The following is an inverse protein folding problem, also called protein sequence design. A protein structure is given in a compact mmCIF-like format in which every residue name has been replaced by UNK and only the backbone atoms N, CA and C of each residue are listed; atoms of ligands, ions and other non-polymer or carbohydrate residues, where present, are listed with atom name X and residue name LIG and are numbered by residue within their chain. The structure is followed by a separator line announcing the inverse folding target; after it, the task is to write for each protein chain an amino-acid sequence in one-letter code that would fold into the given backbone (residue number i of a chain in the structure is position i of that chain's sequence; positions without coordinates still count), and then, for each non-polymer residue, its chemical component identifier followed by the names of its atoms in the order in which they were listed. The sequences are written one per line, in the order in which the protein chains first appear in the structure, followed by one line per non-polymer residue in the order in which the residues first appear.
data_IF_410320348325
#
_entry.id   IF_410320348325
#
_cell.length_a   1.000
_cell.length_b   1.000
_cell.length_c   1.000
_cell.angle_alpha   90.00
_cell.angle_beta   90.00
_cell.angle_gamma   90.00
#
_symmetry.space_group_name_H-M   'P 1'
#
loop_
_entity.id
_entity.type
_entity.pdbx_description
1 polymer ?
#
# COMPACT_ATOMS: atom_id res chain seq x y z
N UNK A 1 -24.72 -10.76 -6.04
CA UNK A 1 -24.04 -10.60 -7.74
C UNK A 1 -22.55 -10.64 -6.61
N UNK A 2 -21.59 -11.64 -7.58
CA UNK A 2 -20.24 -11.32 -7.31
C UNK A 2 -19.47 -9.73 -7.26
N UNK A 3 -18.63 -9.28 -6.49
CA UNK A 3 -18.16 -7.80 -5.94
C UNK A 3 -17.99 -7.27 -7.20
N UNK A 4 -17.80 -6.30 -7.75
CA UNK A 4 -17.07 -5.59 -8.67
C UNK A 4 -16.06 -4.87 -8.48
N UNK A 5 -14.11 -5.72 -8.20
CA UNK A 5 -13.61 -5.01 -7.98
C UNK A 5 -12.43 -4.42 -9.39
N UNK A 6 -12.34 -2.99 -9.26
CA UNK A 6 -12.30 -2.49 -10.47
C UNK A 6 -10.75 -1.34 -10.02
N UNK A 7 -10.03 -1.61 -8.58
CA UNK A 7 -9.09 -1.19 -8.48
C UNK A 7 -8.42 -2.09 -8.29
N UNK A 8 -7.18 -1.95 -8.51
CA UNK A 8 -5.79 -2.68 -7.60
C UNK A 8 -4.62 -1.41 -7.47
N UNK A 9 -4.41 -1.05 -6.35
CA UNK A 9 -3.81 -0.11 -5.42
C UNK A 9 -2.52 -0.70 -5.32
N UNK A 10 -1.87 -2.36 -4.98
CA UNK A 10 -0.86 -2.34 -4.85
C UNK A 10 -0.55 -3.62 -5.89
N UNK A 11 0.77 -2.81 -6.45
CA UNK A 11 1.75 -3.37 -7.61
C UNK A 11 3.23 -2.96 -7.62
N UNK A 12 3.51 -3.78 -8.19
CA UNK A 12 5.15 -3.23 -8.48
C UNK A 12 5.58 -3.36 -9.71
N UNK A 13 6.49 -2.73 -10.21
CA UNK A 13 7.27 -2.73 -11.09
C UNK A 13 8.81 -2.92 -11.29
N UNK A 14 9.19 -3.33 -11.68
CA UNK A 14 10.94 -3.69 -11.92
C UNK A 14 11.73 -2.58 -11.13
N UNK A 15 11.54 -1.55 -10.80
CA UNK A 15 11.98 -0.84 -9.60
C UNK A 15 11.84 -1.75 -8.71
N UNK A 16 11.34 -2.59 -7.92
CA UNK A 16 11.22 -3.16 -6.73
C UNK A 16 12.21 -4.56 -7.05
N UNK A 17 12.96 -4.34 -7.70
CA UNK A 17 13.93 -5.41 -8.23
C UNK A 17 13.78 -7.03 -8.43
N UNK A 18 12.74 -7.32 -7.35
CA UNK A 18 11.90 -8.90 -7.70
C UNK A 18 10.84 -8.94 -8.33
N UNK A 19 10.50 -7.71 -8.79
CA UNK A 19 9.10 -7.77 -9.87
C UNK A 19 9.80 -7.43 -11.52
N UNK A 20 9.02 -7.84 -12.25
CA UNK A 20 9.52 -7.83 -13.29
C UNK A 20 8.51 -7.70 -14.51
N UNK A 21 7.86 -6.59 -14.31
CA UNK A 21 6.84 -5.74 -15.65
C UNK A 21 7.22 -3.88 -15.40
N UNK A 22 7.73 -3.50 -16.49
CA UNK A 22 6.91 -1.52 -16.54
C UNK A 22 6.23 -1.44 -15.95
N UNK A 23 5.96 -0.03 -15.96
CA UNK A 23 4.76 0.50 -15.32
C UNK A 23 3.83 0.71 -16.85
N UNK A 24 4.06 0.42 -17.91
CA UNK A 24 3.32 0.67 -19.59
C UNK A 24 3.07 -0.84 -19.41
N UNK A 25 3.58 -1.94 -19.09
CA UNK A 25 2.90 -3.10 -19.00
C UNK A 25 2.11 -3.43 -18.39
N UNK A 26 2.33 -2.59 -17.15
CA UNK A 26 1.48 -3.49 -15.65
C UNK A 26 -0.11 -2.24 -15.96
N UNK A 27 0.22 -1.13 -16.26
CA UNK A 27 -1.40 -0.24 -17.33
C UNK A 27 -2.09 -1.07 -18.21
N UNK A 28 -1.33 -1.69 -19.45
CA UNK A 28 -1.62 -2.96 -20.49
C UNK A 28 -2.57 -3.49 -20.37
N UNK A 29 -2.24 -4.64 -18.75
CA UNK A 29 -2.86 -5.57 -17.90
C UNK A 29 -4.02 -4.99 -17.20
N UNK A 30 -4.14 -3.93 -16.47
CA UNK A 30 -4.94 -3.20 -15.87
C UNK A 30 -6.27 -3.03 -16.91
N UNK A 31 -5.85 -1.96 -17.77
CA UNK A 31 -6.40 -1.90 -19.49
C UNK A 31 -7.34 -3.02 -19.92
N UNK A 32 -6.47 -4.21 -20.06
CA UNK A 32 -7.24 -5.20 -21.04
C UNK A 32 -8.11 -6.30 -19.42
N UNK A 33 -7.87 -5.97 -18.32
CA UNK A 33 -9.26 -6.65 -17.12
C UNK A 33 -9.86 -5.69 -16.55
N UNK A 34 -10.25 -4.28 -17.69
CA UNK A 34 -11.05 -3.38 -17.25
C UNK A 34 -11.29 -2.54 -16.35
N UNK A 35 -10.33 -2.46 -15.37
CA UNK A 35 -9.92 -1.87 -13.90
C UNK A 35 -9.43 -0.69 -14.46
N UNK A 36 -10.52 0.10 -13.36
CA UNK A 36 -10.84 1.39 -13.83
C UNK A 36 -9.78 2.63 -12.92
N UNK A 37 -8.80 1.64 -11.87
CA UNK A 37 -7.98 2.49 -11.18
C UNK A 37 -6.47 1.65 -10.97
N UNK A 38 -5.35 1.37 -11.32
CA UNK A 38 -4.23 1.01 -11.34
C UNK A 38 -3.32 1.89 -10.36
N UNK A 39 -3.06 1.74 -9.15
CA UNK A 39 -1.56 1.74 -8.63
C UNK A 39 -0.30 1.33 -8.64
N UNK A 40 0.83 2.06 -8.35
CA UNK A 40 1.92 1.53 -8.46
C UNK A 40 2.58 1.70 -7.18
N UNK A 41 2.76 0.84 -6.43
CA UNK A 41 3.14 1.03 -5.18
C UNK A 41 4.52 0.21 -5.01
N UNK A 42 5.26 0.55 -5.52
CA UNK A 42 6.91 0.21 -5.71
C UNK A 42 7.43 0.02 -4.02
N UNK A 43 8.60 -0.55 -3.81
CA UNK A 43 9.15 -0.68 -2.51
C UNK A 43 9.73 0.44 -2.30
N UNK A 44 9.37 1.39 -0.66
CA UNK A 44 10.43 2.05 -0.26
C UNK A 44 11.03 1.78 0.89
N UNK A 45 11.93 1.02 0.36
CA UNK A 45 12.66 -0.08 1.07
C UNK A 45 14.39 -0.35 0.69
N UNK A 46 15.01 -0.71 2.22
CA UNK A 46 16.42 -1.09 1.83
C UNK A 46 16.48 -2.39 1.02
N UNK A 47 15.62 -3.06 0.91
CA UNK A 47 15.75 -4.25 0.14
C UNK A 47 16.02 -4.00 -1.52
N UNK A 48 15.47 -2.61 -1.61
CA UNK A 48 15.62 -2.02 -3.33
C UNK A 48 16.95 -1.77 -3.98
N UNK A 49 17.45 -1.17 -2.72
CA UNK A 49 19.28 -0.14 -2.89
C UNK A 49 19.90 -0.98 -2.52
N UNK A 50 20.98 -1.18 -2.92
CA UNK A 50 22.48 -1.36 -1.97
C UNK A 50 23.18 -0.08 -1.86
N UNK A 51 22.45 1.75 -2.50
CA UNK A 51 22.95 2.22 -1.68
C UNK A 51 21.72 3.56 -0.97
N UNK A 52 21.18 2.93 -0.04
CA UNK A 52 19.94 3.26 0.35
C UNK A 52 19.68 5.00 1.06
N UNK A 53 20.71 5.62 1.29
CA UNK A 53 20.94 6.79 1.55
C UNK A 53 21.30 7.94 0.30
N UNK A 54 21.37 6.86 -0.80
CA UNK A 54 21.80 8.26 -1.99
C UNK A 54 20.42 8.28 -2.72
N UNK A 55 19.89 9.80 -2.98
CA UNK A 55 18.81 10.47 -3.57
C UNK A 55 18.66 9.70 -4.66
N UNK A 56 19.77 9.68 -5.25
CA UNK A 56 19.87 8.87 -6.92
C UNK A 56 19.26 7.41 -7.05
N UNK A 57 18.85 6.74 -6.35
CA UNK A 57 18.76 5.34 -5.69
C UNK A 57 17.35 5.46 -5.88
N UNK A 58 16.15 6.41 -5.66
CA UNK A 58 15.00 6.79 -5.44
C UNK A 58 14.60 7.69 -6.38
N UNK A 59 15.43 8.20 -7.67
CA UNK A 59 14.61 8.54 -8.65
C UNK A 59 13.30 8.14 -9.48
N UNK A 60 12.99 7.58 -9.39
CA UNK A 60 11.37 6.48 -9.79
C UNK A 60 10.54 6.86 -9.46
N UNK A 61 10.83 7.23 -7.89
CA UNK A 61 9.55 8.09 -6.88
C UNK A 61 9.31 9.64 -7.33
N UNK A 62 10.63 9.98 -7.61
CA UNK A 62 10.27 11.63 -7.27
C UNK A 62 10.06 11.84 -8.85
N UNK A 63 10.22 11.24 -9.77
CA UNK A 63 10.06 11.54 -11.43
C UNK A 63 8.32 10.93 -11.79
N UNK A 64 7.94 10.40 -10.59
CA UNK A 64 6.97 9.43 -11.07
C UNK A 64 5.67 11.14 -11.85
N UNK A 65 5.67 11.75 -11.36
CA UNK A 65 4.78 13.29 -11.94
C UNK A 65 4.81 13.24 -13.59
N UNK A 66 5.71 12.94 -14.71
CA UNK A 66 5.63 12.49 -15.63
C UNK A 66 4.74 11.91 -16.19
N UNK A 67 3.81 10.59 -15.45
CA UNK A 67 3.25 9.95 -15.76
C UNK A 67 2.03 10.31 -16.10
N UNK A 68 1.33 10.07 -17.17
CA UNK A 68 -0.61 10.61 -17.46
C UNK A 68 -1.66 9.90 -16.13
N UNK A 69 -2.15 10.94 -15.88
CA UNK A 69 -3.14 10.55 -15.01
C UNK A 69 -4.11 9.45 -14.93
N UNK A 70 -4.67 9.33 -16.71
CA UNK A 70 -5.46 8.67 -17.44
C UNK A 70 -4.33 7.86 -18.36
N UNK A 71 -4.20 6.45 -18.25
CA UNK A 71 -3.17 5.95 -19.07
C UNK A 71 -4.14 4.77 -19.96
N UNK A 72 -4.11 4.90 -21.19
CA UNK A 72 -5.10 3.59 -21.81
C UNK A 72 -6.21 3.70 -21.15
N UNK A 73 -7.31 4.84 -20.76
CA UNK A 73 -8.41 4.16 -19.86
C UNK A 73 -8.82 4.16 -18.31
N UNK A 74 -7.17 4.07 -17.74
CA UNK A 74 -7.09 3.65 -16.48
C UNK A 74 -6.39 4.93 -16.03
N UNK A 75 -7.27 5.02 -14.49
CA UNK A 75 -6.23 6.27 -13.67
C UNK A 75 -5.14 5.57 -13.00
N UNK A 76 -4.17 5.84 -13.40
CA UNK A 76 -3.12 5.79 -12.48
C UNK A 76 -2.54 6.49 -11.40
N UNK A 77 -2.22 5.90 -10.31
CA UNK A 77 -2.19 6.49 -9.04
C UNK A 77 -0.36 6.14 -8.31
N UNK A 78 0.12 7.06 -8.01
CA UNK A 78 1.68 6.68 -7.88
C UNK A 78 1.50 7.18 -6.44
N UNK A 79 2.27 5.79 -6.19
CA UNK A 79 2.37 5.69 -4.39
C UNK A 79 3.85 4.81 -4.77
N UNK A 80 4.04 4.82 -3.17
CA UNK A 80 4.87 3.19 -2.62
C UNK A 80 4.29 2.49 -1.80
N UNK A 81 4.97 1.40 -1.49
CA UNK A 81 4.62 0.33 -0.60
C UNK A 81 5.95 1.07 0.24
N UNK A 82 6.01 1.54 1.45
CA UNK A 82 7.09 2.35 2.28
C UNK A 82 6.92 1.41 3.71
N UNK A 83 8.30 1.05 4.03
CA UNK A 83 8.48 -0.22 5.20
C UNK A 83 8.14 1.16 6.20
N UNK A 84 7.45 0.38 6.86
CA UNK A 84 7.89 0.55 9.14
C UNK A 84 8.95 -0.26 9.24
N UNK A 85 9.90 0.87 9.67
CA UNK A 85 11.42 0.17 10.08
C UNK A 85 11.49 -0.11 11.63
N UNK A 86 10.43 0.83 12.52
CA UNK A 86 10.87 0.54 13.70
C UNK A 86 9.46 0.48 14.79
N UNK A 87 9.57 0.02 16.21
CA UNK A 87 8.49 0.07 16.91
C UNK A 87 7.95 1.42 17.53
N UNK A 88 8.24 2.39 17.05
CA UNK A 88 7.58 3.29 17.11
C UNK A 88 6.94 4.14 15.74
N UNK A 89 6.73 2.96 15.07
CA UNK A 89 6.05 3.79 13.74
C UNK A 89 6.74 3.92 12.54
N UNK A 90 8.05 4.70 12.61
CA UNK A 90 8.95 5.33 11.70
C UNK A 90 8.74 4.66 10.41
N UNK A 91 8.70 5.39 9.13
CA UNK A 91 8.73 4.47 7.77
C UNK A 91 10.09 4.57 7.48
N UNK A 92 11.21 4.11 6.74
CA UNK A 92 11.82 4.37 5.97
C UNK A 92 12.46 5.01 4.90
N UNK A 93 13.62 5.83 5.59
CA UNK A 93 13.71 7.16 4.98
C UNK A 93 13.56 8.39 5.45
N UNK A 94 12.64 8.27 6.97
CA UNK A 94 12.12 9.69 7.75
C UNK A 94 13.46 10.21 8.41
N UNK A 95 14.44 9.24 9.00
CA UNK A 95 15.72 9.88 9.67
C UNK A 95 16.83 9.92 8.80
N UNK A 96 16.34 9.41 7.38
CA UNK A 96 17.75 9.82 6.61
C UNK A 96 18.25 10.54 5.98
N UNK A 97 19.01 11.42 6.85
CA UNK A 97 19.05 13.33 5.66
C UNK A 97 19.90 12.55 4.37
N UNK A 98 19.10 13.63 3.95
CA UNK A 98 19.77 14.09 2.38
C UNK A 98 20.54 15.61 2.15
N UNK A 99 21.82 16.05 1.94
CA UNK A 99 22.49 16.72 1.93
C UNK A 99 22.51 17.30 0.08
N UNK A 100 22.66 16.17 -1.10
CA UNK A 100 23.17 16.25 -2.25
C UNK A 100 21.67 15.95 -3.04
N UNK A 101 21.78 16.71 -4.00
CA UNK A 101 20.51 16.60 -5.28
C UNK A 101 21.23 15.49 -5.81
N UNK A 102 19.78 15.15 -6.68
CA UNK A 102 20.32 13.92 -8.03
C UNK A 102 21.21 14.41 -8.78
N UNK A 103 22.03 15.98 -9.19
CA UNK A 103 23.07 16.29 -9.60
C UNK A 103 24.28 15.90 -9.06
N UNK A 104 24.17 16.07 -7.77
CA UNK A 104 25.48 16.33 -6.63
C UNK A 104 25.60 17.90 -6.52
N UNK A 105 24.89 18.50 -6.33
CA UNK A 105 24.41 19.82 -6.05
C UNK A 105 23.85 19.72 -4.83
N UNK A 106 24.31 20.40 -3.92
CA UNK A 106 24.50 20.60 -2.53
C UNK A 106 22.29 21.55 -2.19
N UNK A 107 21.93 20.62 -1.43
CA UNK A 107 20.49 21.68 -0.84
C UNK A 107 21.26 22.76 -0.12
N UNK A 108 20.04 23.65 -0.08
CA UNK A 108 20.23 24.73 1.16
C UNK A 108 19.43 24.97 2.21
N UNK A 109 19.25 23.51 2.60
CA UNK A 109 18.62 22.82 3.68
C UNK A 109 18.57 21.46 3.87
N UNK A 110 18.44 21.30 4.93
CA UNK A 110 18.29 19.09 5.23
C UNK A 110 17.46 19.22 4.79
N UNK A 111 16.87 17.99 4.36
CA UNK A 111 15.75 16.95 4.31
C UNK A 111 15.75 15.34 4.40
N UNK A 112 14.49 14.90 5.04
CA UNK A 112 14.73 13.25 4.90
C UNK A 112 14.70 12.95 3.32
N UNK A 113 15.44 11.88 3.26
CA UNK A 113 15.00 11.19 2.10
C UNK A 113 13.70 10.89 1.84
N UNK A 114 12.58 10.50 2.72
CA UNK A 114 10.96 9.93 2.89
C UNK A 114 10.62 11.41 2.19
N UNK A 115 10.76 12.35 2.49
CA UNK A 115 9.80 13.76 2.24
C UNK A 115 10.30 13.97 0.43
N UNK A 116 11.84 14.04 0.19
CA UNK A 116 12.30 13.88 -1.18
C UNK A 116 11.44 13.16 -2.57
N UNK A 117 11.33 11.74 -1.88
CA UNK A 117 10.74 10.72 -2.13
C UNK A 117 9.31 10.41 -2.48
N UNK A 118 8.83 10.93 -1.33
CA UNK A 118 7.32 10.67 -1.51
C UNK A 118 6.72 12.06 -1.68
N UNK A 119 6.93 13.54 -1.57
CA UNK A 119 6.70 13.97 -2.05
C UNK A 119 5.09 14.70 -3.13
N UNK A 120 5.88 13.45 -3.66
CA UNK A 120 4.81 13.85 -5.27
C UNK A 120 3.88 12.64 -5.34
N UNK A 121 3.84 11.60 -4.60
CA UNK A 121 2.75 10.68 -4.58
C UNK A 121 1.52 10.75 -3.83
N UNK A 122 0.80 9.85 -4.30
CA UNK A 122 -0.66 10.39 -3.70
C UNK A 122 -0.88 9.55 -2.48
N UNK A 123 -0.66 8.33 -2.35
CA UNK A 123 -0.35 7.60 -1.01
C UNK A 123 0.53 6.59 -1.40
N UNK A 124 0.33 6.41 0.35
CA UNK A 124 1.38 5.19 0.69
C UNK A 124 0.97 3.69 1.16
N UNK A 125 1.53 2.73 0.87
CA UNK A 125 0.92 1.37 1.42
C UNK A 125 2.16 1.45 2.93
N UNK A 126 1.62 1.01 3.97
CA UNK A 126 2.54 1.15 5.41
C UNK A 126 2.66 -0.13 5.30
N UNK A 127 3.79 -0.90 5.29
CA UNK A 127 3.66 -2.86 5.40
C UNK A 127 5.34 -2.98 6.12
N UNK A 128 5.12 -3.82 7.01
CA UNK A 128 6.50 -4.62 7.52
C UNK A 128 7.21 -5.70 6.97
N UNK A 129 8.36 -5.21 6.38
CA UNK A 129 8.71 -6.98 5.48
C UNK A 129 9.94 -7.51 6.21
N UNK A 130 10.16 -6.78 7.49
CA UNK A 130 11.40 -7.48 8.51
C UNK A 130 10.16 -7.80 9.53
N UNK A 131 9.62 -9.06 9.87
CA UNK A 131 9.45 -9.17 11.77
C UNK A 131 10.53 -9.08 13.04
N UNK A 132 11.45 -9.12 12.39
CA UNK A 132 12.63 -9.14 13.67
C UNK A 132 12.52 -7.30 13.98
N UNK A 133 12.27 -6.18 13.56
CA UNK A 133 12.12 -5.13 14.40
C UNK A 133 11.12 -5.49 15.48
N UNK A 134 10.50 -6.30 15.63
CA UNK A 134 9.25 -6.56 16.59
C UNK A 134 9.54 -8.01 17.50
N UNK A 135 11.28 -8.06 17.34
CA UNK A 135 11.59 -8.53 18.32
C UNK A 135 11.82 -9.01 19.70
N UNK A 136 10.90 -9.51 20.71
CA UNK A 136 10.95 -8.91 21.99
C UNK A 136 9.98 -7.91 22.81
N UNK A 137 9.52 -7.61 21.32
CA UNK A 137 8.14 -6.46 21.27
C UNK A 137 7.25 -6.92 22.66
N UNK A 138 6.22 -6.36 23.19
CA UNK A 138 4.82 -6.36 23.66
C UNK A 138 4.30 -6.81 22.69
N UNK A 139 3.01 -6.72 22.71
CA UNK A 139 1.36 -7.00 21.61
C UNK A 139 1.39 -5.09 22.50
N UNK A 140 1.42 -4.56 22.64
CA UNK A 140 1.14 -3.02 23.31
C UNK A 140 2.08 -2.38 22.10
N UNK A 141 3.61 -2.55 22.49
CA UNK A 141 4.51 -1.41 21.36
C UNK A 141 3.76 -2.18 20.04
N UNK A 142 3.54 -3.39 19.53
CA UNK A 142 3.26 -3.42 17.88
C UNK A 142 1.99 -3.07 17.44
N UNK A 143 0.87 -3.25 18.80
CA UNK A 143 0.21 -1.90 17.91
C UNK A 143 0.06 -0.51 18.36
N UNK A 144 0.66 -0.22 19.00
CA UNK A 144 1.30 1.18 18.76
C UNK A 144 1.84 1.55 17.00
N UNK A 145 3.31 0.79 17.72
CA UNK A 145 3.51 0.75 16.17
C UNK A 145 3.04 0.81 14.81
N UNK A 146 1.63 0.05 14.83
CA UNK A 146 0.89 0.30 13.44
C UNK A 146 -0.15 1.42 13.51
N UNK A 147 -0.57 1.94 14.97
CA UNK A 147 -1.04 2.92 14.94
C UNK A 147 -0.59 4.13 14.81
N UNK A 148 0.99 4.26 14.71
CA UNK A 148 2.00 5.60 14.65
C UNK A 148 1.94 5.52 13.57
N UNK A 149 2.20 4.32 12.47
CA UNK A 149 2.45 4.43 11.30
C UNK A 149 1.11 4.93 10.04
N UNK A 150 -0.05 4.36 10.98
CA UNK A 150 -1.46 5.60 10.59
C UNK A 150 -1.57 6.68 10.59
N UNK A 151 -0.80 7.24 11.45
CA UNK A 151 -0.73 8.78 12.06
C UNK A 151 -0.31 9.73 10.47
N UNK A 152 0.45 8.98 9.78
CA UNK A 152 1.64 9.61 8.68
C UNK A 152 0.88 9.69 7.46
N UNK A 153 0.44 11.20 7.45
CA UNK A 153 -0.25 11.85 6.22
C UNK A 153 -0.63 11.36 5.06
N UNK A 154 0.66 10.73 4.32
CA UNK A 154 0.35 9.71 2.88
C UNK A 154 0.18 8.56 3.66
N UNK A 155 0.47 7.61 4.54
CA UNK A 155 -0.42 6.29 4.33
C UNK A 155 -1.81 6.32 4.31
N UNK A 156 -2.00 5.94 3.49
CA UNK A 156 -3.72 5.39 3.27
C UNK A 156 -3.46 3.99 3.45
N UNK A 157 -3.17 2.99 3.51
CA UNK A 157 -3.89 2.16 3.34
C UNK A 157 -2.11 1.02 4.52
N UNK A 158 -2.38 0.06 5.59
CA UNK A 158 -1.54 -1.13 6.30
C UNK A 158 -1.52 -2.21 4.90
N UNK A 159 -0.71 -2.30 4.82
CA UNK A 159 -0.23 -3.64 3.81
C UNK A 159 -0.25 -5.02 4.53
N UNK A 160 -0.55 -5.98 3.48
CA UNK A 160 -0.60 -7.20 3.98
C UNK A 160 -0.28 -8.07 5.57
N UNK A 161 -0.78 -6.80 6.51
CA UNK A 161 -0.99 -7.64 7.92
C UNK A 161 -1.13 -8.14 8.65
N UNK A 162 -2.06 -9.26 7.59
CA UNK A 162 -2.00 -10.96 8.55
C UNK A 162 -0.40 -11.58 7.63
N UNK A 163 -0.19 -11.42 6.62
CA UNK A 163 0.96 -11.79 6.70
C UNK A 163 2.35 -11.28 7.20
N UNK A 164 2.83 -10.21 7.83
CA UNK A 164 3.75 -9.90 8.33
C UNK A 164 4.08 -10.36 9.46
N UNK A 165 3.32 -11.16 10.13
CA UNK A 165 4.44 -11.88 11.16
C UNK A 165 4.57 -11.11 12.32
N UNK A 166 3.59 -9.99 12.54
CA UNK A 166 3.86 -9.76 13.67
C UNK A 166 2.49 -9.18 14.63
N UNK A 167 2.36 -9.51 15.53
CA UNK A 167 1.02 -9.59 16.21
C UNK A 167 0.46 -8.38 16.92
N UNK A 168 -0.62 -8.21 16.50
CA UNK A 168 -0.81 -6.85 16.96
C UNK A 168 -2.42 -6.87 17.59
N UNK A 169 -2.98 -6.07 18.65
CA UNK A 169 -4.55 -6.35 19.06
C UNK A 169 -5.24 -5.31 17.48
N UNK A 170 -5.76 -6.31 17.02
CA UNK A 170 -6.88 -6.36 15.94
C UNK A 170 -7.56 -4.87 16.03
N UNK A 171 -8.51 -5.03 16.83
CA UNK A 171 -9.33 -3.92 17.31
C UNK A 171 -9.01 -2.48 17.34
N UNK A 172 -7.81 -2.85 18.06
CA UNK A 172 -6.81 -1.49 18.18
C UNK A 172 -6.68 -0.62 17.02
N UNK A 173 -6.20 -0.96 16.20
CA UNK A 173 -5.23 -0.79 14.82
C UNK A 173 -6.86 -0.72 14.06
N UNK A 174 -7.52 -1.60 13.82
CA UNK A 174 -8.39 -1.30 12.80
C UNK A 174 -9.79 -0.24 13.39
N UNK A 175 -9.79 0.19 14.62
CA UNK A 175 -10.43 1.20 15.10
C UNK A 175 -9.94 2.62 14.85
N UNK A 176 -8.56 2.75 15.09
CA UNK A 176 -7.63 3.66 14.64
C UNK A 176 -7.80 4.37 12.99
N UNK A 177 -7.58 2.95 12.69
CA UNK A 177 -7.58 3.07 10.33
C UNK A 177 -8.77 3.61 10.46
N UNK A 178 -10.21 3.15 11.08
CA UNK A 178 -11.33 3.58 10.52
C UNK A 178 -11.22 5.57 11.19
N UNK A 179 -10.90 5.56 12.38
CA UNK A 179 -10.90 7.38 12.78
C UNK A 179 -9.93 8.02 11.78
N UNK A 180 -9.49 7.41 10.95
CA UNK A 180 -8.50 8.25 10.21
C UNK A 180 -8.79 8.17 8.74
N UNK A 181 -10.29 7.71 7.98
CA UNK A 181 -10.52 7.08 7.17
C UNK A 181 -9.31 6.25 5.96
N UNK A 182 -8.76 5.67 6.95
CA UNK A 182 -7.42 4.74 6.25
C UNK A 182 -8.15 3.23 6.02
N UNK A 183 -7.12 2.36 5.35
CA UNK A 183 -7.45 1.14 4.81
C UNK A 183 -7.11 0.25 5.73
N UNK A 184 -7.65 -1.15 5.72
CA UNK A 184 -6.63 -2.28 5.63
C UNK A 184 -6.63 -3.00 4.90
N UNK A 185 -5.22 -3.51 4.16
CA UNK A 185 -5.01 -4.61 3.13
C UNK A 185 -5.44 -5.80 3.53
N UNK A 186 -6.51 -6.67 1.92
CA UNK A 186 -6.71 -7.85 2.16
C UNK A 186 -6.06 -8.05 0.68
N UNK A 187 -4.47 -8.60 0.91
CA UNK A 187 -3.91 -9.13 -0.32
C UNK A 187 -3.99 -10.16 -0.99
N UNK A 188 -4.45 -10.46 -2.38
CA UNK A 188 -4.77 -11.72 -2.57
C UNK A 188 -3.85 -12.31 -3.19
N UNK A 189 -1.96 -12.08 -3.06
CA UNK A 189 -1.43 -12.64 -2.80
C UNK A 189 -0.79 -13.61 -1.83
N UNK A 190 -1.15 -12.99 -0.64
CA UNK A 190 -1.53 -13.97 0.52
C UNK A 190 -2.41 -14.83 0.89
N UNK A 191 -3.12 -14.98 0.59
CA UNK A 191 -3.76 -16.12 -0.36
C UNK A 191 -3.67 -17.53 -1.00
N UNK A 192 -3.32 -17.06 -2.00
CA UNK A 192 -2.55 -18.10 -2.99
C UNK A 192 -2.43 -19.37 -2.52
N UNK A 193 -1.41 -19.69 -1.60
CA UNK A 193 -0.88 -20.68 -0.66
C UNK A 193 -2.26 -21.56 -0.12
N UNK A 194 -3.21 -21.35 -0.10
CA UNK A 194 -4.40 -22.08 0.27
C UNK A 194 -4.85 -22.04 1.31
N UNK A 195 -5.85 -22.45 1.80
CA UNK A 195 -6.39 -22.29 3.21
C UNK A 195 -5.77 -22.93 4.56
N UNK A 196 -5.24 -23.11 3.96
CA UNK A 196 -4.11 -24.50 5.28
C UNK A 196 -2.94 -23.61 5.92
N UNK A 197 -2.73 -22.25 5.22
CA UNK A 197 -1.19 -21.58 5.45
C UNK A 197 -1.89 -20.89 6.49
N UNK A 198 -1.12 -20.77 7.43
CA UNK A 198 -1.23 -19.51 9.36
C UNK A 198 -2.02 -18.65 8.69
N UNK A 199 -1.45 -17.66 7.88
CA UNK A 199 -1.79 -16.51 7.41
C UNK A 199 -3.04 -16.31 7.21
N UNK A 200 -3.38 -17.28 6.40
CA UNK A 200 -5.38 -16.94 5.55
C UNK A 200 -5.68 -16.85 6.76
N UNK A 201 -5.72 -17.85 7.80
CA UNK A 201 -6.91 -17.81 8.78
C UNK A 201 -6.57 -16.19 9.62
N UNK A 202 -5.41 -16.25 9.73
CA UNK A 202 -5.43 -14.26 10.20
C UNK A 202 -5.61 -13.25 9.64
N UNK A 203 -5.65 -13.21 7.97
CA UNK A 203 -6.33 -12.46 7.31
C UNK A 203 -7.82 -12.56 6.99
N UNK A 204 -8.47 -13.85 7.38
CA UNK A 204 -9.73 -13.57 7.01
C UNK A 204 -10.12 -13.52 8.71
N UNK A 205 -9.54 -13.63 9.59
CA UNK A 205 -10.06 -12.70 11.12
C UNK A 205 -10.11 -11.20 10.91
N UNK A 206 -8.96 -10.49 10.37
CA UNK A 206 -8.93 -9.28 10.23
C UNK A 206 -10.04 -9.33 9.41
N UNK A 207 -10.50 -9.95 8.31
CA UNK A 207 -11.58 -8.97 7.15
C UNK A 207 -12.91 -9.22 8.19
N UNK A 208 -12.93 -10.38 8.91
CA UNK A 208 -14.40 -10.30 9.80
C UNK A 208 -14.51 -9.03 10.85
N UNK A 209 -13.31 -9.29 11.31
CA UNK A 209 -13.45 -7.82 12.30
C UNK A 209 -13.82 -6.28 12.15
N UNK A 210 -13.02 -6.17 10.53
CA UNK A 210 -12.84 -5.13 9.58
C UNK A 210 -14.59 -5.17 9.58
N UNK A 211 -15.23 -6.37 8.77
CA UNK A 211 -16.84 -6.02 8.43
C UNK A 211 -17.75 -5.62 9.69
N UNK A 212 -17.50 -5.98 11.00
CA UNK A 212 -17.74 -6.78 12.54
C UNK A 212 -17.79 -4.76 12.92
N UNK A 213 -16.55 -4.17 12.92
CA UNK A 213 -16.12 -2.17 13.36
C UNK A 213 -16.53 -1.56 12.07
N UNK A 214 -17.12 -1.80 10.98
CA UNK A 214 -17.04 -1.11 10.12
C UNK A 214 -15.83 -0.33 9.26
N UNK A 215 -14.64 -1.02 9.13
CA UNK A 215 -13.95 -0.46 8.56
C UNK A 215 -13.51 -0.88 7.18
N UNK A 216 -12.87 0.05 6.38
CA UNK A 216 -13.07 -0.05 5.07
C UNK A 216 -11.61 -0.89 4.70
N UNK A 217 -11.87 -2.11 4.00
CA UNK A 217 -10.85 -2.80 3.13
C UNK A 217 -10.46 -2.37 1.92
N UNK A 218 -9.11 -2.38 1.26
CA UNK A 218 -8.65 -2.55 0.42
C UNK A 218 -8.24 -4.00 -0.21
N UNK A 219 -8.51 -4.22 -1.87
CA UNK A 219 -8.46 -5.78 -1.75
C UNK A 219 -7.39 -5.33 -2.48
N UNK A 220 -6.15 -6.27 -3.18
CA UNK A 220 -4.87 -5.61 -3.82
C UNK A 220 -4.30 -7.08 -4.41
N UNK A 221 -3.47 -6.83 -5.39
CA UNK A 221 -3.15 -8.43 -6.13
C UNK A 221 -1.51 -8.54 -5.50
N UNK A 222 -1.19 -7.46 -5.32
CA UNK A 222 0.63 -7.33 -5.06
C UNK A 222 1.52 -7.67 -5.53
N UNK A 223 0.62 -7.29 -7.10
CA UNK A 223 1.26 -8.03 -8.36
C UNK A 223 3.12 -7.41 -8.54
N UNK A 224 3.83 -8.33 -8.81
CA UNK A 224 5.38 -8.40 -9.01
C UNK A 224 5.55 -8.32 -10.20
N UNK A 225 4.40 -8.60 -11.34
CA UNK A 225 4.62 -8.93 -12.46
C UNK A 225 3.00 -8.81 -13.44
N UNK A 226 2.83 -7.94 -14.53
CA UNK A 226 1.82 -7.59 -15.04
C UNK A 226 0.52 -8.36 -15.46
N UNK A 227 1.31 -9.65 -15.39
CA UNK A 227 -0.12 -11.00 -15.78
C UNK A 227 -0.87 -11.32 -14.39
N UNK A 228 -0.30 -10.88 -13.21
CA UNK A 228 -1.29 -10.85 -11.88
C UNK A 228 -1.97 -9.85 -11.17
N UNK A 229 -1.87 -8.62 -12.52
CA UNK A 229 -2.46 -7.62 -12.01
C UNK A 229 -4.38 -7.97 -12.35
N UNK A 230 -4.83 -7.09 -11.37
CA UNK A 230 -6.64 -7.77 -11.45
C UNK A 230 -7.10 -8.83 -11.34
N UNK A 231 -6.37 -9.53 -11.05
CA UNK A 231 -6.52 -10.87 -10.73
C UNK A 231 -6.78 -11.48 -8.76
N UNK A 232 -7.97 -11.31 -8.50
CA UNK A 232 -8.05 -10.96 -7.24
C UNK A 232 -9.26 -12.06 -6.83
N UNK A 233 -9.30 -13.22 -7.32
CA UNK A 233 -9.86 -14.40 -6.95
C UNK A 233 -9.94 -15.10 -5.59
N UNK A 234 -8.77 -14.94 -5.08
CA UNK A 234 -8.86 -15.46 -4.04
C UNK A 234 -9.28 -14.72 -2.63
N UNK A 235 -8.88 -13.57 -2.82
CA UNK A 235 -9.77 -12.47 -1.44
C UNK A 235 -11.09 -12.31 -1.89
N UNK A 236 -11.56 -12.59 -3.51
CA UNK A 236 -13.13 -12.49 -3.43
C UNK A 236 -13.71 -13.95 -3.11
N UNK A 237 -13.46 -14.70 -3.09
CA UNK A 237 -13.95 -16.10 -2.83
C UNK A 237 -13.85 -16.11 -1.01
N UNK A 238 -12.97 -15.61 -0.74
CA UNK A 238 -12.62 -15.12 0.91
C UNK A 238 -13.99 -14.70 1.51
N UNK A 239 -14.10 -13.43 0.75
CA UNK A 239 -14.86 -12.09 1.11
C UNK A 239 -16.71 -12.64 0.92
N UNK A 240 -16.48 -13.34 -0.11
CA UNK A 240 -18.12 -13.84 -0.38
C UNK A 240 -18.15 -14.91 0.70
N UNK A 241 -17.61 -15.92 1.31
CA UNK A 241 -17.56 -16.74 2.45
C UNK A 241 -18.30 -16.23 3.52
N UNK A 242 -17.34 -15.19 3.80
CA UNK A 242 -17.90 -14.31 5.12
C UNK A 242 -19.08 -13.26 4.55
N UNK A 243 -19.66 -13.16 3.72
CA UNK A 243 -20.46 -12.60 3.67
C UNK A 243 -19.96 -10.82 3.45
N UNK A 244 -18.92 -10.55 3.52
CA UNK A 244 -18.27 -9.10 3.47
C UNK A 244 -18.84 -8.06 3.01
N UNK A 245 -19.28 -7.11 3.85
CA UNK A 245 -20.23 -5.50 3.67
C UNK A 245 -19.43 -4.93 2.04
N UNK A 246 -20.31 -4.64 0.51
CA UNK A 246 -20.05 -4.31 -0.31
C UNK A 246 -19.87 -2.81 -0.24
N UNK A 247 -20.27 -1.91 0.77
CA UNK A 247 -20.19 -0.87 0.98
C UNK A 247 -18.45 -0.82 1.87
N UNK A 248 -17.77 -1.55 2.49
CA UNK A 248 -16.51 -1.38 2.89
C UNK A 248 -15.60 -1.75 2.29
N UNK A 249 -15.69 -2.42 1.21
CA UNK A 249 -15.22 -2.32 -0.20
C UNK A 249 -14.40 -1.25 -0.81
N UNK A 250 -13.47 -0.75 -0.55
CA UNK A 250 -12.98 1.13 -0.64
C UNK A 250 -12.28 0.55 -2.33
N UNK A 251 -11.86 -0.07 -2.70
CA UNK A 251 -10.96 -0.81 -4.11
C UNK A 251 -12.54 -1.13 -4.69
N UNK A 252 -13.52 -1.04 -4.64
CA UNK A 252 -14.49 -1.62 -5.78
C UNK A 252 -14.86 -1.22 -6.88
N UNK A 253 -14.55 0.72 -6.83
CA UNK A 253 -14.63 1.22 -7.94
C UNK A 253 -14.11 2.96 -7.44
N UNK A 254 -13.96 3.58 -8.67
CA UNK A 254 -12.83 5.03 -8.43
C UNK A 254 -13.73 5.62 -7.91
N UNK A 255 -14.58 5.74 -7.78
CA UNK A 255 -15.74 6.83 -7.12
C UNK A 255 -15.41 6.73 -5.32
N UNK A 256 -15.52 5.54 -5.10
CA UNK A 256 -15.52 5.35 -4.19
C UNK A 256 -14.23 5.16 -3.31
N UNK A 257 -13.07 5.15 -4.08
CA UNK A 257 -11.77 4.64 -3.70
C UNK A 257 -11.21 6.72 -3.35
N UNK A 258 -11.28 7.09 -4.87
CA UNK A 258 -11.19 8.65 -4.57
C UNK A 258 -11.84 9.64 -3.76
N UNK A 259 -13.34 8.81 -3.04
CA UNK A 259 -13.64 9.42 -2.00
C UNK A 259 -13.02 9.12 -0.70
N UNK A 260 -12.84 8.51 -0.32
CA UNK A 260 -12.37 7.54 0.52
C UNK A 260 -10.90 8.23 1.05
N UNK A 261 -10.17 7.94 -0.23
CA UNK A 261 -9.13 9.00 -0.36
C UNK A 261 -8.66 10.31 0.13
N UNK A 262 -9.69 11.21 -0.52
CA UNK A 262 -9.85 12.96 -0.04
C UNK A 262 -10.54 12.22 1.57
N UNK A 263 -10.94 11.65 2.00
CA UNK A 263 -11.58 11.96 3.42
C UNK A 263 -10.57 11.25 4.47
N UNK A 264 -9.37 10.54 3.79
CA UNK A 264 -8.35 10.48 4.64
C UNK A 264 -7.36 11.29 4.68
N UNK A 265 -7.39 12.10 3.74
CA UNK A 265 -6.57 14.04 3.48
C UNK A 265 -5.28 13.10 2.42
N UNK A 266 -4.85 11.92 1.94
CA UNK A 266 -3.82 11.75 1.35
C UNK A 266 -3.76 12.16 -0.44
N UNK A 267 -4.88 12.01 -1.07
CA UNK A 267 -5.05 12.91 -1.80
C UNK A 267 -6.25 13.22 -2.36
N UNK A 268 -7.07 13.95 -3.04
CA UNK A 268 -8.04 14.57 -4.04
C UNK A 268 -7.85 14.95 -5.20
N UNK A 269 -7.89 13.84 -5.83
CA UNK A 269 -7.67 13.95 -7.03
C UNK A 269 -9.51 14.01 -8.38
N UNK A 270 -10.63 14.27 -7.38
CA UNK A 270 -12.17 14.38 -7.64
C UNK A 270 -12.17 15.97 -8.43
N UNK A 271 -11.00 17.28 -7.33
CA UNK A 271 -10.73 18.23 -8.21
C UNK A 271 -10.33 18.66 -9.62
N UNK A 272 -9.35 17.09 -10.13
CA UNK A 272 -8.46 17.37 -10.92
C UNK A 272 -8.70 16.66 -12.10
N UNK A 273 -9.63 16.46 -12.08
CA UNK A 273 -10.53 14.98 -13.07
C UNK A 273 -11.80 15.83 -14.08
#
# INVERSE_FOLDING_TARGET
MPYLLSCDIHTHTMFSAHAYSTIEENVYWAAERGLQVLGSADHLSSMVSPCPNDLRSYQFFINQDVWPRIWSGVLVLRGAEADIVSLDGSLFGEDTPVTLDIAGDPFSRQHSLFDLVTRNLDYLVASVHNSQIAEGATLAQTTEMYINALEHPKVFMLGHTGRAGVPFDIDEVLLAAKAKHKIIEINNHSLEHGTDAEHWGVCRKIAERCAELGVGIGISTDAHIGMAIGKLEQARKMLDEIHFPLDLIVTRDRETLLREMAAAGVCDLRKSM
#
